data_IF_120825766359
#
_entry.id   IF_120825766359
#
_cell.length_a   1.000
_cell.length_b   1.000
_cell.length_c   1.000
_cell.angle_alpha   90.00
_cell.angle_beta   90.00
_cell.angle_gamma   90.00
#
_symmetry.space_group_name_H-M   'P 1'
#
loop_
_entity.id
_entity.type
_entity.pdbx_description
1 polymer ?
#
# COMPACT_ATOMS: atom_id res chain seq x y z
N UNK A 1 -15.32 -13.16 15.88
CA UNK A 1 -15.88 -12.02 14.37
C UNK A 1 -16.35 -13.04 13.11
N UNK A 2 -17.32 -12.34 12.67
CA UNK A 2 -17.55 -12.51 11.32
C UNK A 2 -16.54 -12.89 10.07
N UNK A 3 -16.84 -13.21 8.94
CA UNK A 3 -15.75 -12.59 7.70
C UNK A 3 -16.15 -11.59 7.24
N UNK A 4 -17.65 -11.33 7.07
CA UNK A 4 -18.07 -10.12 7.02
C UNK A 4 -18.19 -8.93 7.85
N UNK A 5 -17.74 -9.34 9.21
CA UNK A 5 -16.71 -7.93 9.92
C UNK A 5 -15.31 -8.09 9.82
N UNK A 6 -14.54 -8.75 9.58
CA UNK A 6 -13.59 -9.05 9.32
C UNK A 6 -13.29 -8.06 8.05
N UNK A 7 -13.87 -8.54 7.04
CA UNK A 7 -13.83 -7.35 5.76
C UNK A 7 -13.97 -6.06 5.76
N UNK A 8 -15.16 -5.75 6.75
CA UNK A 8 -15.57 -4.30 6.84
C UNK A 8 -14.92 -3.69 7.93
N UNK A 9 -13.91 -3.74 8.60
CA UNK A 9 -12.45 -3.81 9.38
C UNK A 9 -11.55 -3.43 8.23
N UNK A 10 -11.30 -4.47 7.62
CA UNK A 10 -10.51 -3.99 6.67
C UNK A 10 -10.52 -2.78 5.34
N UNK A 11 -11.64 -2.75 5.20
CA UNK A 11 -12.31 -1.87 4.26
C UNK A 11 -12.13 -0.65 4.83
N UNK A 12 -12.77 -0.18 5.90
CA UNK A 12 -12.31 0.94 7.12
C UNK A 12 -11.11 1.36 6.81
N UNK A 13 -9.93 0.41 6.97
CA UNK A 13 -8.30 0.94 7.21
C UNK A 13 -8.10 0.77 5.98
N UNK A 14 -8.10 0.55 4.80
CA UNK A 14 -8.38 0.93 3.00
C UNK A 14 -8.42 2.05 2.52
N UNK A 15 -9.92 2.56 3.37
CA UNK A 15 -10.54 3.79 2.91
C UNK A 15 -9.63 5.22 3.71
N UNK A 16 -9.07 4.78 4.97
CA UNK A 16 -8.20 5.83 5.58
C UNK A 16 -6.88 5.82 5.07
N UNK A 17 -6.08 4.74 4.56
CA UNK A 17 -5.03 4.59 3.90
C UNK A 17 -5.32 6.04 2.48
N UNK A 18 -6.22 5.08 1.82
CA UNK A 18 -6.65 6.30 0.63
C UNK A 18 -6.50 7.80 1.09
N UNK A 19 -7.10 8.01 2.13
CA UNK A 19 -7.49 9.43 2.66
C UNK A 19 -5.72 10.13 3.53
N UNK A 20 -4.79 8.98 3.75
CA UNK A 20 -3.85 9.34 3.99
C UNK A 20 -3.95 9.95 6.05
N UNK A 21 -5.19 9.45 6.43
CA UNK A 21 -4.93 9.54 7.73
C UNK A 21 -5.97 8.52 8.79
N UNK A 22 -6.07 8.76 9.99
CA UNK A 22 -5.95 7.74 10.90
C UNK A 22 -7.12 8.27 11.49
N UNK A 23 -7.58 9.36 11.49
CA UNK A 23 -8.61 9.85 11.68
C UNK A 23 -9.94 9.44 11.78
N UNK A 24 -10.82 8.52 13.00
CA UNK A 24 -11.67 7.79 13.36
C UNK A 24 -11.65 6.45 13.04
N UNK A 25 -10.44 6.28 12.46
CA UNK A 25 -10.31 4.32 12.72
C UNK A 25 -8.64 4.39 13.72
N UNK A 26 -8.29 4.95 14.45
CA UNK A 26 -7.24 4.07 15.21
C UNK A 26 -7.60 2.85 16.01
N UNK A 27 -8.99 2.84 16.41
CA UNK A 27 -9.50 1.78 17.68
C UNK A 27 -9.19 0.58 16.88
N UNK A 28 -9.21 -0.02 15.30
CA UNK A 28 -9.34 -0.91 14.78
C UNK A 28 -7.77 -0.95 14.27
N UNK A 29 -6.94 -0.63 15.12
CA UNK A 29 -5.56 -1.02 14.53
C UNK A 29 -4.81 -1.26 16.08
N UNK A 30 -3.84 -1.95 16.27
CA UNK A 30 -3.12 -2.87 16.77
C UNK A 30 -2.03 -2.03 17.09
N UNK A 31 -1.49 -1.74 17.98
CA UNK A 31 -0.57 -0.70 18.04
C UNK A 31 0.70 -0.22 17.07
N UNK A 32 1.55 -1.79 16.76
CA UNK A 32 2.09 -2.04 15.64
C UNK A 32 1.99 -1.56 14.39
N UNK A 33 0.54 -1.76 13.88
CA UNK A 33 -0.27 -1.48 13.18
C UNK A 33 -0.28 -0.16 12.61
N UNK A 34 -0.89 0.50 13.38
CA UNK A 34 -1.08 2.21 13.56
C UNK A 34 0.55 2.47 13.09
N UNK A 35 1.67 1.98 14.43
CA UNK A 35 2.66 2.87 13.66
C UNK A 35 3.23 2.88 12.11
N UNK A 36 3.24 1.44 11.91
CA UNK A 36 3.30 1.75 10.28
C UNK A 36 2.26 2.09 9.53
N UNK A 37 1.19 2.35 9.38
CA UNK A 37 0.07 3.16 8.82
C UNK A 37 0.50 4.43 9.04
N UNK A 38 0.64 5.18 10.44
CA UNK A 38 1.17 6.82 10.47
C UNK A 38 2.76 6.65 9.69
N UNK A 39 3.45 5.63 9.68
CA UNK A 39 4.95 5.95 9.03
C UNK A 39 4.42 5.94 7.16
N UNK A 40 3.80 4.96 7.00
CA UNK A 40 3.39 5.83 4.95
C UNK A 40 2.85 6.75 5.21
N UNK A 41 1.44 6.91 6.12
CA UNK A 41 0.75 8.21 5.73
C UNK A 41 1.83 9.80 5.94
N UNK A 42 2.68 9.41 6.71
CA UNK A 42 3.88 10.46 6.83
C UNK A 42 4.55 11.25 5.25
N UNK A 43 5.19 9.95 4.85
CA UNK A 43 5.90 9.85 3.54
C UNK A 43 5.41 9.72 1.81
N UNK A 44 4.43 8.71 1.49
CA UNK A 44 3.59 8.66 0.74
C UNK A 44 2.95 9.66 0.18
N UNK A 45 2.03 10.38 0.48
CA UNK A 45 1.49 11.33 -0.31
C UNK A 45 2.56 12.41 -0.53
N UNK A 46 3.75 12.65 -0.04
CA UNK A 46 4.81 14.10 -0.36
C UNK A 46 5.51 13.24 -1.70
N UNK A 47 5.67 12.22 -1.84
CA UNK A 47 6.53 11.11 -2.73
C UNK A 47 5.72 10.77 -3.68
N UNK A 48 4.53 10.98 -3.68
CA UNK A 48 3.50 10.58 -4.84
C UNK A 48 2.22 11.49 -4.90
N UNK A 49 2.62 12.44 -4.97
CA UNK A 49 1.33 13.55 -4.68
C UNK A 49 0.07 12.85 -5.45
N UNK A 50 -1.31 13.13 -5.00
CA UNK A 50 -2.33 12.23 -5.54
C UNK A 50 -2.40 11.19 -5.30
N UNK A 51 -1.88 10.53 -4.46
CA UNK A 51 -1.89 9.04 -4.05
C UNK A 51 -2.95 8.22 -3.72
N UNK A 52 -3.59 7.52 -4.99
CA UNK A 52 -5.26 6.78 -3.99
C UNK A 52 -4.88 5.69 -4.31
N UNK A 53 -5.72 4.31 -3.66
CA UNK A 53 -6.25 3.40 -3.58
C UNK A 53 -7.74 3.25 -3.85
N UNK A 54 -7.64 2.14 -4.44
CA UNK A 54 -9.16 1.75 -4.60
C UNK A 54 -8.82 0.08 -4.45
N UNK A 55 -10.08 -0.54 -3.94
CA UNK A 55 -10.09 -2.01 -3.72
C UNK A 55 -10.83 -2.53 -4.85
N UNK A 56 -10.01 -3.39 -5.43
CA UNK A 56 -10.25 -4.70 -6.89
C UNK A 56 -11.37 -5.42 -6.34
N UNK A 57 -10.80 -6.24 -5.39
CA UNK A 57 -10.99 -7.40 -4.86
C UNK A 57 -11.02 -8.06 -3.66
N UNK A 58 -11.49 -8.90 -2.44
CA UNK A 58 -11.37 -8.53 -1.38
C UNK A 58 -11.61 -10.27 -1.04
N UNK A 59 -11.18 -11.34 -0.77
CA UNK A 59 -11.35 -12.46 0.21
C UNK A 59 -10.77 -12.66 1.47
N UNK A 60 -11.87 -13.24 2.08
CA UNK A 60 -11.46 -13.83 3.72
C UNK A 60 -11.56 -15.55 3.74
N UNK A 61 -11.00 -15.61 5.10
CA UNK A 61 -11.17 -16.77 5.56
C UNK A 61 -10.34 -16.41 6.90
N UNK A 62 -11.28 -17.05 7.47
CA UNK A 62 -11.08 -17.31 8.82
C UNK A 62 -11.23 -15.66 9.99
N UNK A 63 -9.40 -15.47 10.20
CA UNK A 63 -9.13 -14.02 10.77
C UNK A 63 -8.38 -13.45 9.33
N UNK A 64 -8.20 -13.83 8.80
CA UNK A 64 -7.43 -13.66 7.52
C UNK A 64 -8.20 -13.00 6.47
N UNK A 65 -7.75 -11.69 5.99
CA UNK A 65 -8.77 -11.05 4.79
C UNK A 65 -7.82 -10.50 3.76
N UNK A 66 -7.71 -11.04 2.57
CA UNK A 66 -6.38 -10.50 1.44
C UNK A 66 -7.55 -9.76 0.52
N UNK A 67 -6.88 -8.49 -0.25
CA UNK A 67 -6.80 -7.70 -0.86
C UNK A 67 -6.56 -7.50 -2.13
N UNK A 68 -6.77 -7.25 -3.49
CA UNK A 68 -6.43 -6.85 -4.58
C UNK A 68 -6.64 -5.33 -4.41
N UNK A 69 -6.01 -4.46 -4.40
CA UNK A 69 -6.07 -3.01 -4.71
C UNK A 69 -5.15 -2.51 -6.23
N UNK A 70 -5.89 -1.51 -6.22
CA UNK A 70 -5.53 -0.39 -7.82
C UNK A 70 -4.91 1.01 -6.83
N UNK A 71 -3.47 1.12 -7.34
CA UNK A 71 -3.25 2.15 -6.51
C UNK A 71 -2.98 3.32 -7.66
N UNK A 72 -2.65 4.50 -7.47
CA UNK A 72 -2.30 5.59 -8.54
C UNK A 72 -1.70 6.48 -7.90
N UNK A 73 -0.85 7.43 -8.67
CA UNK A 73 -0.74 8.58 -7.83
C UNK A 73 0.45 9.66 -9.00
N UNK A 74 1.29 10.93 -8.95
CA UNK A 74 1.59 11.14 -9.28
C UNK A 74 3.21 10.91 -8.63
N UNK A 75 4.33 11.94 -9.03
CA UNK A 75 5.67 11.41 -8.60
C UNK A 75 6.83 12.16 -8.53
N UNK A 76 7.19 12.50 -6.94
CA UNK A 76 7.82 13.96 -6.87
C UNK A 76 9.08 13.61 -7.08
N UNK A 77 9.65 12.84 -6.92
CA UNK A 77 11.02 12.27 -6.97
C UNK A 77 11.68 11.50 -6.18
N UNK A 78 13.15 11.76 -5.67
CA UNK A 78 13.78 10.99 -5.09
C UNK A 78 13.74 9.58 -4.29
N UNK A 79 12.87 8.72 -5.33
CA UNK A 79 12.92 7.43 -4.76
C UNK A 79 14.02 6.86 -5.40
N UNK A 80 14.91 6.36 -4.81
CA UNK A 80 16.00 5.48 -5.33
C UNK A 80 17.26 6.40 -6.72
N UNK A 81 16.56 7.65 -5.95
CA UNK A 81 17.26 8.71 -6.57
C UNK A 81 16.95 9.00 -8.50
N UNK A 82 15.92 8.63 -8.19
CA UNK A 82 14.93 8.54 -9.44
C UNK A 82 14.34 10.14 -9.92
N UNK A 83 14.43 11.14 -10.95
CA UNK A 83 13.82 11.97 -10.88
C UNK A 83 12.74 12.16 -10.93
N UNK A 84 12.03 12.89 -10.80
CA UNK A 84 10.51 13.48 -10.77
C UNK A 84 10.26 13.63 -12.23
N UNK A 85 8.53 12.40 -12.89
CA UNK A 85 8.22 12.83 -13.96
C UNK A 85 6.88 13.32 -13.89
N UNK A 86 6.37 13.29 -15.03
CA UNK A 86 5.46 14.34 -15.43
C UNK A 86 4.24 13.15 -15.55
N UNK A 87 2.93 13.28 -15.41
CA UNK A 87 2.17 11.99 -15.57
C UNK A 87 1.51 11.12 -14.12
N UNK A 88 0.88 9.99 -14.76
CA UNK A 88 0.42 9.20 -13.64
C UNK A 88 1.01 8.19 -13.47
N UNK A 89 0.79 7.57 -12.66
CA UNK A 89 1.57 5.92 -12.20
C UNK A 89 0.78 5.18 -11.94
N UNK A 90 0.48 3.53 -12.57
CA UNK A 90 -0.46 2.64 -11.71
C UNK A 90 -0.04 2.02 -11.38
N UNK A 91 -0.51 0.99 -9.85
CA UNK A 91 0.31 -0.01 -10.05
C UNK A 91 -0.92 -1.18 -9.38
N UNK A 92 -0.49 -2.38 -9.05
CA UNK A 92 -1.55 -3.64 -8.49
C UNK A 92 -0.30 -3.81 -7.24
N UNK A 93 -1.09 -4.04 -6.11
CA UNK A 93 -0.95 -4.58 -5.08
C UNK A 93 -1.88 -5.56 -4.52
N UNK A 94 -1.09 -6.17 -3.72
CA UNK A 94 -2.01 -7.46 -2.66
C UNK A 94 -1.54 -7.16 -1.14
N UNK A 95 -2.69 -7.37 -0.56
CA UNK A 95 -2.29 -6.81 1.17
C UNK A 95 -2.70 -7.83 1.86
N UNK A 96 -2.01 -8.07 2.89
CA UNK A 96 -2.58 -9.18 3.70
C UNK A 96 -2.73 -9.08 5.24
N UNK A 97 -4.03 -9.28 5.32
CA UNK A 97 -4.41 -8.82 7.38
C UNK A 97 -4.85 -10.01 8.15
N UNK A 98 -4.57 -9.86 9.01
CA UNK A 98 -4.93 -10.57 10.20
C UNK A 98 -5.74 -9.89 11.06
N UNK A 99 -7.30 -10.33 11.42
CA UNK A 99 -8.03 -9.25 12.33
C UNK A 99 -8.38 -10.03 13.47
N UNK A 100 -8.07 -9.72 14.46
CA UNK A 100 -8.30 -10.19 15.91
C UNK A 100 -9.32 -8.87 16.77
N UNK A 101 -10.16 -9.56 17.06
CA UNK A 101 -11.36 -8.78 18.20
C UNK A 101 -11.47 -7.57 17.68
N UNK A 102 -11.50 -7.36 16.16
CA UNK A 102 -12.47 -6.15 15.48
C UNK A 102 -10.67 -4.93 15.50
N UNK A 103 -10.24 -5.85 15.17
CA UNK A 103 -8.33 -5.08 14.99
C UNK A 103 -7.58 -5.81 14.58
N UNK A 104 -6.92 -5.03 13.26
CA UNK A 104 -6.04 -5.50 12.20
C UNK A 104 -4.87 -5.69 13.16
N UNK A 105 -3.92 -6.68 13.20
CA UNK A 105 -3.27 -7.18 14.34
C UNK A 105 -2.12 -7.26 13.61
N UNK A 106 -1.72 -7.62 11.93
CA UNK A 106 -0.96 -7.65 11.27
C UNK A 106 -1.43 -7.64 9.28
N UNK A 107 -0.34 -6.68 8.97
CA UNK A 107 -0.52 -6.08 7.82
C UNK A 107 0.95 -5.90 6.85
N UNK A 108 0.44 -6.85 6.07
CA UNK A 108 1.68 -7.07 4.95
C UNK A 108 0.82 -6.77 3.20
N UNK A 109 2.08 -6.00 2.66
CA UNK A 109 1.60 -6.05 0.89
C UNK A 109 2.97 -6.19 0.07
N UNK A 110 2.49 -6.25 -0.76
CA UNK A 110 3.55 -6.88 -2.02
C UNK A 110 2.65 -6.14 -3.23
N UNK A 111 3.27 -4.94 -3.55
CA UNK A 111 3.15 -4.27 -4.80
C UNK A 111 4.18 -4.69 -6.25
N UNK A 112 3.54 -4.31 -7.29
CA UNK A 112 4.55 -4.87 -8.63
C UNK A 112 5.60 -3.81 -8.49
N UNK A 113 6.73 -4.03 -7.86
CA UNK A 113 7.90 -3.26 -7.54
C UNK A 113 8.34 -2.69 -8.97
N UNK A 114 8.73 -3.74 -9.92
CA UNK A 114 9.57 -3.57 -11.17
C UNK A 114 8.70 -3.22 -12.30
N UNK A 115 7.12 -3.03 -12.45
CA UNK A 115 6.29 -2.25 -12.79
C UNK A 115 6.18 -0.74 -12.24
N UNK A 116 6.89 -0.63 -10.78
CA UNK A 116 6.40 0.96 -10.69
C UNK A 116 7.59 1.70 -11.20
N UNK A 117 8.67 1.16 -10.69
CA UNK A 117 10.17 1.75 -11.25
C UNK A 117 10.02 2.19 -12.64
N UNK A 118 9.86 0.72 -13.83
CA UNK A 118 10.02 1.21 -14.72
C UNK A 118 8.58 2.70 -15.27
N UNK A 119 7.70 2.39 -14.63
CA UNK A 119 6.83 3.79 -15.45
C UNK A 119 7.75 4.84 -14.78
N UNK A 120 8.35 4.94 -13.74
CA UNK A 120 9.01 6.42 -12.97
C UNK A 120 10.14 6.46 -14.41
N UNK A 121 10.56 5.51 -15.12
CA UNK A 121 11.78 6.35 -15.92
C UNK A 121 12.68 5.29 -15.32
N UNK A 122 12.99 4.25 -14.04
CA UNK A 122 13.89 3.83 -13.99
C UNK A 122 13.93 2.47 -15.44
N UNK A 123 15.69 2.50 -15.56
CA UNK A 123 15.88 1.05 -16.73
C UNK A 123 16.74 -0.04 -15.56
N UNK A 124 16.21 -1.02 -16.64
CA UNK A 124 17.23 -2.65 -15.93
C UNK A 124 18.10 -2.53 -16.89
N UNK A 125 19.22 -2.58 -16.30
CA UNK A 125 20.87 -2.45 -16.61
C UNK A 125 21.44 -3.80 -16.14
N UNK A 126 22.00 -4.50 -17.26
CA UNK A 126 22.54 -6.20 -16.96
C UNK A 126 23.67 -5.32 -16.37
N UNK A 127 24.29 -7.01 -15.33
CA UNK A 127 25.56 -6.82 -14.47
C UNK A 127 26.67 -6.52 -15.76
N UNK A 128 27.71 -6.00 -15.22
CA UNK A 128 28.75 -5.76 -16.09
C UNK A 128 29.40 -7.25 -16.12
N UNK A 129 29.79 -7.56 -17.27
CA UNK A 129 30.11 -8.35 -17.66
C UNK A 129 31.86 -8.47 -16.86
N UNK A 130 32.69 -9.50 -16.25
CA UNK A 130 33.36 -9.21 -15.54
C UNK A 130 34.55 -9.04 -16.49
N UNK A 131 34.96 -7.66 -16.18
CA UNK A 131 36.55 -7.63 -17.30
C UNK A 131 37.40 -8.53 -16.27
N UNK A 132 37.72 -9.44 -17.64
CA UNK A 132 38.90 -10.83 -17.35
C UNK A 132 39.08 -11.38 -16.52
#
# INVERSE_FOLDING_TARGET
MSIKENKAVVRQFLEAGDRHSTEGVERIMSADVLEQFEERAAWVPKMFPGHRIRITDMVAEGDQVWVRTATSGGYAGGWMDIPATAGQWNNTCVAFFQVSEGKIVKWEMMCDLLGHLLQLGARIVPPEQGEG
#
